data_IF_712825997413
#
_entry.id   IF_712825997413
#
_cell.length_a   1.000
_cell.length_b   1.000
_cell.length_c   1.000
_cell.angle_alpha   90.00
_cell.angle_beta   90.00
_cell.angle_gamma   90.00
#
_symmetry.space_group_name_H-M   'P 1'
#
loop_
_entity.id
_entity.type
_entity.pdbx_description
1 polymer ?
#
# COMPACT_ATOMS: atom_id res chain seq x y z
N UNK A 1 1.01 -21.31 -11.11
CA UNK A 1 2.35 -21.70 -10.87
C UNK A 1 3.69 -20.65 -11.66
N UNK A 2 4.39 -19.73 -10.62
CA UNK A 2 4.51 -18.22 -10.45
C UNK A 2 6.24 -18.62 -10.74
N UNK A 3 6.96 -18.66 -11.28
CA UNK A 3 7.99 -18.03 -11.31
C UNK A 3 8.89 -16.73 -10.63
N UNK A 4 10.02 -16.71 -9.68
CA UNK A 4 10.57 -15.41 -9.15
C UNK A 4 11.67 -15.69 -9.91
N UNK A 5 12.37 -14.36 -10.52
CA UNK A 5 13.53 -14.63 -11.52
C UNK A 5 14.66 -13.50 -10.63
N UNK A 6 15.66 -13.65 -9.67
CA UNK A 6 16.67 -12.51 -9.60
C UNK A 6 17.84 -12.75 -9.83
N UNK A 7 18.05 -11.44 -10.73
CA UNK A 7 19.90 -11.40 -11.08
C UNK A 7 20.26 -10.99 -10.04
N UNK A 8 21.21 -12.41 -9.04
CA UNK A 8 22.26 -11.57 -8.54
C UNK A 8 23.15 -11.21 -9.23
N UNK A 9 23.92 -10.07 -8.71
CA UNK A 9 25.31 -9.25 -9.96
C UNK A 9 26.10 -10.19 -10.42
N UNK A 10 26.49 -10.93 -11.31
CA UNK A 10 27.50 -11.35 -11.86
C UNK A 10 27.49 -11.31 -13.55
N UNK A 11 28.19 -10.52 -14.03
CA UNK A 11 28.39 -10.25 -15.12
C UNK A 11 28.70 -11.54 -15.98
N UNK A 12 28.01 -12.44 -16.00
CA UNK A 12 27.56 -13.51 -17.65
C UNK A 12 26.18 -14.01 -17.44
N UNK A 13 25.00 -13.21 -17.95
CA UNK A 13 24.16 -13.78 -18.86
C UNK A 13 25.11 -13.93 -20.61
N UNK A 14 25.72 -15.13 -20.50
CA UNK A 14 25.68 -15.68 -21.82
C UNK A 14 24.61 -17.16 -21.66
N UNK A 15 23.79 -16.81 -22.36
CA UNK A 15 22.42 -17.87 -22.85
C UNK A 15 22.53 -19.74 -22.02
N UNK A 16 22.56 -19.59 -20.66
CA UNK A 16 22.13 -21.00 -20.55
C UNK A 16 21.12 -21.66 -19.40
N UNK A 17 20.15 -22.12 -19.48
CA UNK A 17 19.33 -23.13 -18.65
C UNK A 17 18.89 -22.28 -17.33
N UNK A 18 17.66 -21.73 -17.30
CA UNK A 18 17.42 -21.34 -15.95
C UNK A 18 16.96 -23.06 -15.18
N UNK A 19 17.17 -23.08 -13.92
CA UNK A 19 17.44 -24.21 -13.10
C UNK A 19 16.09 -23.42 -12.15
N UNK A 20 14.78 -24.40 -12.50
CA UNK A 20 13.87 -24.18 -11.42
C UNK A 20 14.22 -23.58 -9.74
N UNK A 21 13.89 -22.68 -9.67
CA UNK A 21 14.01 -22.04 -8.46
C UNK A 21 13.42 -22.74 -7.49
N UNK A 22 14.38 -23.70 -6.24
CA UNK A 22 13.23 -24.70 -5.46
C UNK A 22 13.11 -23.95 -4.45
N UNK A 23 11.46 -23.13 -4.35
CA UNK A 23 11.40 -22.45 -3.21
C UNK A 23 11.25 -23.36 -1.48
N UNK A 24 11.86 -22.74 -0.49
CA UNK A 24 11.62 -23.35 0.60
C UNK A 24 10.47 -23.57 1.36
N UNK A 25 10.34 -24.61 1.51
CA UNK A 25 8.97 -24.69 2.06
C UNK A 25 8.20 -24.35 3.08
N UNK A 26 9.16 -23.78 4.03
CA UNK A 26 8.57 -22.04 5.26
C UNK A 26 8.63 -21.21 3.80
N UNK A 27 9.08 -21.00 2.99
CA UNK A 27 8.41 -19.94 2.44
C UNK A 27 7.06 -19.47 2.07
N UNK A 28 6.81 -21.02 1.44
CA UNK A 28 5.33 -21.37 0.86
C UNK A 28 4.49 -21.28 1.95
N UNK A 29 4.66 -21.83 3.18
CA UNK A 29 4.00 -21.82 4.21
C UNK A 29 3.72 -20.45 4.79
N UNK A 30 4.79 -19.49 4.79
CA UNK A 30 4.16 -18.31 4.92
C UNK A 30 3.63 -17.39 4.17
N UNK A 31 3.87 -17.59 2.47
CA UNK A 31 3.30 -17.14 1.50
C UNK A 31 1.46 -17.48 1.87
N UNK A 32 1.08 -19.04 2.51
CA UNK A 32 -0.10 -19.02 2.76
C UNK A 32 -0.52 -18.85 4.01
N UNK A 33 -0.01 -18.62 4.85
CA UNK A 33 -0.35 -17.77 5.95
C UNK A 33 -1.22 -16.17 5.65
N UNK A 34 0.04 -15.27 4.77
CA UNK A 34 -0.42 -13.66 4.24
C UNK A 34 -1.68 -14.25 3.74
N UNK A 35 -1.58 -15.32 2.68
CA UNK A 35 -2.88 -15.05 1.58
C UNK A 35 -4.05 -15.69 1.81
N UNK A 36 -4.22 -16.27 3.50
CA UNK A 36 -4.84 -16.94 4.52
C UNK A 36 -5.64 -15.33 5.03
N UNK A 37 -4.86 -14.86 5.64
CA UNK A 37 -5.04 -13.37 5.95
C UNK A 37 -5.77 -12.55 5.42
N UNK A 38 -5.14 -12.11 4.24
CA UNK A 38 -5.87 -11.48 2.83
C UNK A 38 -6.74 -11.59 2.43
N UNK A 39 -7.70 -13.00 2.59
CA UNK A 39 -8.83 -13.49 2.06
C UNK A 39 -9.50 -13.18 3.00
N UNK A 40 -9.63 -13.59 4.27
CA UNK A 40 -10.22 -12.93 5.42
C UNK A 40 -10.45 -11.77 5.80
N UNK A 41 -9.66 -10.71 5.22
CA UNK A 41 -9.56 -9.23 5.57
C UNK A 41 -10.60 -8.81 3.99
N UNK A 42 -10.58 -9.43 2.82
CA UNK A 42 -10.90 -9.06 1.90
C UNK A 42 -12.63 -9.04 1.77
N UNK A 43 -12.66 -9.66 2.92
CA UNK A 43 -14.82 -10.41 2.35
C UNK A 43 -15.31 -9.09 3.30
N UNK A 44 -14.39 -8.08 4.18
CA UNK A 44 -15.44 -6.78 4.53
C UNK A 44 -14.65 -5.16 4.22
N UNK A 45 -13.40 -5.84 3.45
CA UNK A 45 -12.39 -4.74 2.95
C UNK A 45 -12.59 -4.02 1.51
N UNK A 46 -13.80 -4.30 0.92
CA UNK A 46 -14.22 -3.98 -0.11
C UNK A 46 -15.11 -2.93 0.16
N UNK A 47 -14.75 -1.72 0.08
CA UNK A 47 -15.65 -0.12 0.44
C UNK A 47 -16.19 0.43 -0.66
N UNK A 48 -15.88 -0.40 -2.23
CA UNK A 48 -15.95 0.75 -2.91
C UNK A 48 -17.56 0.62 -3.76
N UNK A 49 -18.34 -0.66 -3.22
CA UNK A 49 -20.16 -0.08 -3.24
C UNK A 49 -20.47 0.91 -2.62
N UNK A 50 -19.90 1.42 -1.78
CA UNK A 50 -20.78 2.63 -0.99
C UNK A 50 -20.39 3.75 -1.67
N UNK A 51 -18.70 4.05 -1.84
CA UNK A 51 -18.98 5.19 -2.74
C UNK A 51 -19.91 5.58 -4.13
N UNK A 52 -19.65 4.68 -4.82
CA UNK A 52 -20.38 4.95 -6.33
C UNK A 52 -21.76 5.34 -6.04
N UNK A 53 -22.64 4.68 -5.01
CA UNK A 53 -23.92 4.91 -5.03
C UNK A 53 -24.53 6.39 -4.62
N UNK A 54 -23.76 7.46 -4.80
CA UNK A 54 -24.35 8.59 -4.18
C UNK A 54 -24.49 8.95 -3.01
N UNK A 55 -24.34 7.85 -1.89
CA UNK A 55 -24.77 7.49 -0.65
C UNK A 55 -24.01 8.69 0.43
N UNK A 56 -23.44 9.64 -0.04
CA UNK A 56 -23.06 10.81 0.77
C UNK A 56 -23.39 11.38 2.39
N UNK A 57 -24.90 10.82 2.48
CA UNK A 57 -25.22 11.51 3.43
C UNK A 57 -25.46 10.46 4.60
N UNK A 58 -24.68 9.51 4.84
CA UNK A 58 -24.75 8.34 5.48
C UNK A 58 -22.89 8.12 5.74
N UNK A 59 -21.80 8.60 5.76
CA UNK A 59 -20.99 8.80 6.33
C UNK A 59 -21.11 9.43 7.62
N UNK A 60 -20.91 8.74 8.81
CA UNK A 60 -21.23 8.95 10.27
C UNK A 60 -20.08 10.54 10.40
N UNK A 61 -20.92 11.97 10.66
CA UNK A 61 -19.94 12.75 10.77
C UNK A 61 -19.49 12.72 12.67
N UNK A 62 -19.71 11.43 13.07
CA UNK A 62 -19.48 11.30 14.42
C UNK A 62 -17.72 11.27 14.63
N UNK A 63 -17.28 11.92 15.82
CA UNK A 63 -15.70 12.36 16.26
C UNK A 63 -16.15 11.49 17.02
N UNK A 64 -15.06 10.47 16.71
CA UNK A 64 -14.55 9.35 17.94
C UNK A 64 -12.96 9.87 18.85
N UNK A 65 -13.03 9.69 19.81
CA UNK A 65 -11.73 9.96 20.67
C UNK A 65 -10.85 8.49 20.83
N UNK A 66 -9.97 8.97 20.82
CA UNK A 66 -9.12 7.65 21.44
C UNK A 66 -9.43 6.71 22.03
N UNK A 67 -10.05 6.97 23.12
CA UNK A 67 -11.09 6.07 24.06
C UNK A 67 -12.09 5.14 23.70
N UNK A 68 -12.54 6.33 22.69
CA UNK A 68 -13.79 5.62 22.22
C UNK A 68 -13.40 4.50 20.73
N UNK A 69 -12.65 4.56 19.89
CA UNK A 69 -11.72 3.59 19.29
C UNK A 69 -11.12 2.64 20.25
N UNK A 70 -10.29 2.68 21.18
CA UNK A 70 -10.02 1.34 22.15
C UNK A 70 -10.97 0.72 22.04
N UNK A 71 -12.10 1.45 22.55
CA UNK A 71 -13.47 0.17 23.37
C UNK A 71 -14.12 0.03 21.70
N UNK A 72 -13.95 0.53 20.54
CA UNK A 72 -14.70 -0.32 19.17
C UNK A 72 -13.46 -0.86 18.60
N UNK A 73 -12.63 -0.96 19.19
CA UNK A 73 -11.27 -2.24 18.18
C UNK A 73 -9.74 -2.08 19.50
N UNK A 74 -10.25 -3.00 20.36
CA UNK A 74 -9.08 -3.08 21.23
C UNK A 74 -7.68 -3.63 21.55
N UNK A 75 -8.41 -4.89 19.95
CA UNK A 75 -6.95 -5.25 19.56
C UNK A 75 -5.97 -4.00 18.91
N UNK A 76 -6.55 -2.82 19.06
CA UNK A 76 -5.41 -2.10 18.62
C UNK A 76 -5.07 -0.62 19.63
N UNK A 77 -4.06 -0.08 19.37
CA UNK A 77 -3.88 0.87 20.20
C UNK A 77 -3.46 2.33 20.32
N UNK A 78 -5.02 2.75 19.71
CA UNK A 78 -4.98 3.75 19.03
C UNK A 78 -4.39 5.06 19.36
N UNK A 79 -3.78 5.48 20.61
CA UNK A 79 -3.26 6.67 20.75
C UNK A 79 -1.90 6.19 20.72
N UNK A 80 -1.41 5.33 20.62
CA UNK A 80 0.07 5.13 20.17
C UNK A 80 0.26 5.06 18.40
N UNK A 81 -1.41 4.61 17.54
CA UNK A 81 -1.19 5.10 16.33
C UNK A 81 -1.36 6.47 16.09
N UNK A 82 -2.24 7.24 16.65
CA UNK A 82 -2.57 8.38 16.23
C UNK A 82 -1.15 9.25 16.95
N UNK A 83 -0.80 9.09 17.66
CA UNK A 83 0.55 9.87 18.10
C UNK A 83 1.66 9.75 17.65
N UNK A 84 1.94 8.64 17.29
CA UNK A 84 2.99 8.56 16.19
C UNK A 84 3.68 9.03 14.80
N UNK A 85 1.79 9.22 14.27
CA UNK A 85 1.90 10.73 13.37
C UNK A 85 2.74 11.73 13.40
N UNK A 86 2.05 12.21 14.71
CA UNK A 86 2.49 13.67 15.24
C UNK A 86 3.61 14.25 15.90
N UNK A 87 4.97 14.75 15.32
CA UNK A 87 5.88 14.94 15.91
C UNK A 87 5.84 16.05 17.22
N UNK A 88 4.35 16.82 17.45
CA UNK A 88 4.07 17.27 18.46
C UNK A 88 3.02 17.42 19.23
N UNK A 89 3.26 17.32 20.45
CA UNK A 89 1.64 17.04 21.04
C UNK A 89 0.40 18.44 20.52
N UNK A 90 0.83 19.31 20.13
CA UNK A 90 -0.31 20.56 19.59
C UNK A 90 -1.04 20.14 18.61
N UNK A 91 -0.38 19.39 17.59
CA UNK A 91 -0.88 18.78 16.52
C UNK A 91 -1.35 17.75 16.19
N UNK A 92 -2.00 16.85 17.72
CA UNK A 92 -2.62 15.63 18.08
C UNK A 92 -3.87 16.05 17.84
N UNK A 93 -4.84 15.37 16.91
CA UNK A 93 -6.32 15.22 17.26
C UNK A 93 -7.00 14.83 18.68
N UNK A 94 -7.45 15.42 18.70
CA UNK A 94 -8.36 15.39 20.17
C UNK A 94 -9.17 14.14 19.30
N UNK A 95 -9.96 14.25 18.31
CA UNK A 95 -10.88 13.60 17.48
C UNK A 95 -10.90 13.26 16.75
N UNK A 96 -11.31 11.97 15.91
CA UNK A 96 -11.03 11.22 14.39
C UNK A 96 -12.51 11.04 13.39
N UNK A 97 -12.77 11.05 12.73
CA UNK A 97 -13.33 11.35 12.07
C UNK A 97 -13.38 9.66 11.14
N UNK A 98 -15.02 8.89 11.86
CA UNK A 98 -14.61 7.51 10.90
C UNK A 98 -15.42 6.90 10.06
N UNK A 99 -14.90 6.81 8.65
CA UNK A 99 -16.16 6.51 7.90
C UNK A 99 -16.87 5.43 7.62
N UNK A 100 -16.07 4.55 8.14
CA UNK A 100 -17.02 3.08 8.71
C UNK A 100 -16.75 2.16 10.22
N UNK A 101 -17.49 2.56 10.67
CA UNK A 101 -17.00 1.57 12.11
C UNK A 101 -17.61 0.32 12.02
N UNK A 102 -17.98 -0.28 11.21
CA UNK A 102 -18.63 -1.90 10.58
C UNK A 102 -17.32 -2.40 10.19
N UNK A 103 -16.79 -1.61 9.32
CA UNK A 103 -14.83 -1.80 8.42
C UNK A 103 -14.38 -2.06 10.21
N UNK A 104 -14.33 -0.95 10.79
CA UNK A 104 -13.93 -1.45 12.46
C UNK A 104 -13.95 -2.76 13.19
N UNK A 105 -15.20 -2.61 13.32
CA UNK A 105 -15.32 -3.70 13.87
C UNK A 105 -14.94 -5.33 13.63
N UNK A 106 -15.52 -5.35 12.24
CA UNK A 106 -15.11 -6.90 11.74
C UNK A 106 -13.86 -6.67 11.27
N UNK A 107 -12.44 -5.64 11.27
CA UNK A 107 -10.69 -5.61 11.48
C UNK A 107 -10.49 -5.94 12.97
N UNK A 108 -11.58 -5.65 13.74
CA UNK A 108 -10.90 -5.61 15.39
C UNK A 108 -11.15 -7.25 15.16
N UNK A 109 -12.81 -7.97 15.19
CA UNK A 109 -12.68 -9.51 15.18
C UNK A 109 -11.76 -10.31 14.40
N UNK A 110 -11.31 -10.07 13.33
CA UNK A 110 -10.15 -10.74 12.42
C UNK A 110 -8.75 -10.57 13.13
N UNK A 111 -8.58 -9.34 13.90
CA UNK A 111 -6.88 -9.08 14.68
C UNK A 111 -7.20 -10.18 15.78
N UNK A 112 -7.81 -9.96 16.65
CA UNK A 112 -8.20 -11.30 17.97
C UNK A 112 -8.26 -12.16 17.67
N UNK A 113 -8.50 -12.89 16.59
CA UNK A 113 -8.50 -14.35 15.98
C UNK A 113 -7.07 -14.62 15.37
N UNK A 114 -6.08 -13.30 15.05
CA UNK A 114 -5.05 -13.83 14.14
C UNK A 114 -4.10 -13.88 14.91
N UNK A 115 -2.72 -14.95 14.87
CA UNK A 115 -2.00 -14.75 15.31
C UNK A 115 -0.67 -13.87 15.02
N UNK A 116 -0.44 -12.94 16.08
CA UNK A 116 0.91 -11.89 15.95
C UNK A 116 1.79 -11.77 14.89
N UNK A 117 2.48 -13.37 14.59
CA UNK A 117 3.49 -13.65 13.82
C UNK A 117 2.59 -13.04 12.07
N UNK A 118 1.19 -14.07 12.25
CA UNK A 118 0.93 -13.68 10.60
C UNK A 118 0.30 -12.04 10.72
N UNK A 119 0.20 -11.59 11.42
CA UNK A 119 0.40 -10.05 11.38
C UNK A 119 1.30 -9.41 10.92
N UNK A 120 2.54 -9.52 11.24
CA UNK A 120 3.76 -8.98 11.11
C UNK A 120 4.21 -9.68 9.89
N UNK A 121 3.87 -11.01 9.50
CA UNK A 121 4.09 -11.12 7.87
C UNK A 121 3.13 -10.85 7.14
N UNK A 122 2.45 -10.48 7.34
CA UNK A 122 1.11 -9.69 6.49
C UNK A 122 1.89 -7.82 6.22
N UNK A 123 1.83 -7.61 6.99
CA UNK A 123 2.44 -6.39 7.10
C UNK A 123 3.92 -5.79 6.69
N UNK A 124 4.80 -7.29 6.81
CA UNK A 124 5.84 -6.69 6.02
C UNK A 124 5.30 -7.10 4.71
N UNK A 125 4.93 -8.34 4.17
CA UNK A 125 4.47 -8.31 2.89
C UNK A 125 3.88 -6.96 1.94
N UNK A 126 2.93 -6.59 2.75
CA UNK A 126 2.59 -4.65 2.32
C UNK A 126 3.29 -4.27 2.21
N UNK A 127 4.61 -4.04 2.76
CA UNK A 127 5.67 -2.60 3.12
C UNK A 127 6.20 -3.38 1.54
N UNK A 128 6.73 -4.57 1.42
CA UNK A 128 7.34 -5.44 -0.13
C UNK A 128 6.52 -5.00 -1.02
N UNK A 129 5.15 -5.33 -1.54
CA UNK A 129 4.57 -4.84 -2.23
C UNK A 129 4.32 -3.54 -2.86
N UNK A 130 4.48 -2.20 -1.64
CA UNK A 130 4.29 -1.09 -1.74
C UNK A 130 5.82 -0.62 -2.48
N UNK A 131 6.90 -0.83 -1.83
CA UNK A 131 8.14 -0.15 -1.95
C UNK A 131 9.19 -1.07 -2.95
N UNK A 132 8.75 -1.95 -3.66
CA UNK A 132 9.32 -2.70 -4.00
C UNK A 132 9.80 -2.25 -5.08
N UNK A 133 8.70 -1.45 -6.30
CA UNK A 133 8.85 -0.96 -7.82
C UNK A 133 10.17 0.51 -7.38
N UNK A 134 10.63 0.54 -5.81
CA UNK A 134 11.68 1.74 -5.93
C UNK A 134 12.99 0.48 -5.90
N UNK A 135 12.95 -0.39 -5.93
CA UNK A 135 14.18 -0.97 -5.93
C UNK A 135 14.90 -1.10 -7.30
N UNK A 136 16.52 -2.10 -6.96
CA UNK A 136 16.98 -2.22 -7.94
C UNK A 136 16.16 -3.52 -9.24
N UNK A 137 16.51 -3.40 -10.56
CA UNK A 137 15.76 -4.17 -11.36
C UNK A 137 15.43 -5.60 -11.07
N UNK A 138 16.46 -6.43 -10.69
CA UNK A 138 15.98 -8.15 -10.19
C UNK A 138 14.58 -8.31 -8.99
N UNK A 139 14.56 -6.70 -7.78
CA UNK A 139 12.95 -7.08 -7.08
C UNK A 139 12.11 -6.41 -7.41
N UNK A 140 12.06 -5.42 -9.21
CA UNK A 140 10.99 -4.69 -9.40
C UNK A 140 10.01 -5.89 -10.53
N UNK A 141 10.80 -6.38 -11.31
CA UNK A 141 10.50 -7.48 -11.72
C UNK A 141 9.33 -8.56 -10.94
N UNK A 142 10.70 -9.27 -10.08
CA UNK A 142 9.26 -10.05 -9.20
C UNK A 142 7.79 -9.77 -8.21
N UNK A 143 8.00 -8.02 -8.32
CA UNK A 143 6.49 -7.56 -7.79
C UNK A 143 5.37 -7.02 -8.78
N UNK A 144 6.23 -6.78 -10.08
CA UNK A 144 5.70 -6.26 -11.04
C UNK A 144 4.83 -7.62 -11.52
N UNK A 145 5.35 -8.74 -11.75
CA UNK A 145 4.88 -9.99 -11.91
C UNK A 145 3.79 -10.33 -10.84
N UNK A 146 3.43 -9.82 -10.02
CA UNK A 146 2.52 -9.71 -8.63
C UNK A 146 1.22 -9.21 -9.26
N UNK A 147 1.40 -7.86 -10.01
CA UNK A 147 -0.03 -7.12 -10.41
C UNK A 147 -0.75 -7.60 -11.35
N UNK A 148 -2.23 -7.18 -11.53
CA UNK A 148 -2.27 -7.06 -12.84
C UNK A 148 -1.39 -7.05 -13.74
N UNK A 149 -1.61 -8.21 -14.89
CA UNK A 149 -0.90 -8.18 -16.14
C UNK A 149 -1.13 -6.71 -16.75
N UNK A 150 0.04 -5.78 -16.57
CA UNK A 150 0.04 -4.55 -17.52
C UNK A 150 0.76 -5.56 -18.30
N UNK A 151 0.06 -5.51 -19.49
CA UNK A 151 0.94 -5.81 -20.90
C UNK A 151 1.64 -4.86 -21.57
N UNK A 152 1.65 -3.50 -20.83
CA UNK A 152 2.52 -2.47 -20.52
C UNK A 152 3.47 -2.85 -20.47
N UNK A 153 4.41 -3.13 -21.33
CA UNK A 153 5.90 -2.50 -21.66
C UNK A 153 7.12 -2.57 -20.14
N UNK A 154 7.23 -2.82 -19.55
CA UNK A 154 8.53 -2.40 -18.25
C UNK A 154 8.42 -0.79 -18.66
N UNK A 155 8.19 -0.36 -17.55
CA UNK A 155 7.96 1.38 -17.55
C UNK A 155 9.27 1.62 -17.82
N UNK A 156 9.73 2.58 -19.05
CA UNK A 156 10.53 3.34 -19.01
C UNK A 156 11.02 3.87 -17.29
N UNK A 157 12.29 4.01 -17.20
CA UNK A 157 12.63 4.09 -15.66
C UNK A 157 12.41 5.50 -15.78
N UNK A 158 12.57 6.37 -16.74
CA UNK A 158 12.03 7.70 -17.17
C UNK A 158 10.61 8.38 -17.08
N UNK A 159 9.38 7.52 -17.68
CA UNK A 159 8.43 7.57 -17.04
C UNK A 159 7.91 7.26 -16.11
N UNK A 160 8.55 6.44 -15.17
CA UNK A 160 8.40 5.64 -14.05
C UNK A 160 8.81 7.09 -13.16
N UNK A 161 9.71 7.22 -12.97
CA UNK A 161 10.43 8.54 -12.82
C UNK A 161 9.42 10.23 -12.69
N UNK A 162 8.51 10.23 -13.74
CA UNK A 162 7.90 11.26 -14.06
C UNK A 162 6.84 11.25 -13.39
N UNK A 163 6.12 9.97 -13.85
CA UNK A 163 4.87 9.81 -12.89
C UNK A 163 5.12 9.99 -11.39
N UNK A 164 5.78 9.40 -10.96
CA UNK A 164 6.23 9.54 -9.63
C UNK A 164 6.61 10.57 -8.75
N UNK A 165 7.08 11.79 -9.45
CA UNK A 165 7.63 13.22 -9.48
C UNK A 165 6.25 14.02 -9.27
N UNK A 166 5.35 13.99 -10.97
CA UNK A 166 4.32 14.36 -10.82
C UNK A 166 3.30 13.88 -9.72
N UNK A 167 3.32 13.22 -9.53
CA UNK A 167 2.42 12.55 -8.10
C UNK A 167 3.33 13.22 -6.90
N UNK A 168 3.80 13.44 -6.61
CA UNK A 168 4.94 14.31 -5.14
C UNK A 168 4.63 15.82 -4.92
N UNK A 169 5.00 16.06 -6.12
CA UNK A 169 5.39 17.69 -6.59
C UNK A 169 4.64 18.10 -7.57
N UNK A 170 3.38 17.85 -7.51
CA UNK A 170 2.73 18.71 -8.86
C UNK A 170 2.78 19.97 -8.97
N UNK A 171 2.33 20.61 -8.28
CA UNK A 171 2.80 22.18 -8.50
C UNK A 171 3.67 22.81 -8.67
N UNK A 172 4.99 22.03 -8.47
CA UNK A 172 6.41 22.58 -8.32
C UNK A 172 6.84 22.25 -10.14
N UNK A 173 6.29 21.51 -10.05
CA UNK A 173 6.23 20.97 -12.06
C UNK A 173 5.58 21.76 -12.59
N UNK A 174 4.07 21.72 -12.27
CA UNK A 174 3.25 22.94 -13.44
C UNK A 174 3.84 24.32 -12.74
N UNK A 175 4.28 24.81 -11.94
CA UNK A 175 4.89 25.81 -12.15
C UNK A 175 5.94 26.42 -13.02
N UNK A 176 6.82 25.31 -13.27
CA UNK A 176 8.03 25.29 -14.67
C UNK A 176 7.31 24.76 -15.42
N UNK A 177 6.27 24.26 -15.74
CA UNK A 177 5.58 24.08 -16.44
C UNK A 177 5.52 25.34 -17.62
N UNK A 178 4.79 25.78 -17.19
CA UNK A 178 3.86 27.22 -17.15
C UNK A 178 5.08 28.16 -17.04
N UNK A 179 6.21 28.81 -16.95
CA UNK A 179 7.27 29.13 -17.07
C UNK A 179 7.75 28.93 -18.67
N UNK A 180 7.88 27.87 -18.91
CA UNK A 180 8.75 27.04 -19.80
C UNK A 180 7.78 27.15 -21.23
N UNK A 181 6.46 27.22 -21.29
CA UNK A 181 5.77 26.73 -22.36
C UNK A 181 4.61 27.95 -22.38
N UNK A 182 4.14 28.94 -21.50
CA UNK A 182 3.59 30.31 -21.95
C UNK A 182 3.99 31.11 -21.96
N UNK A 183 3.82 32.08 -23.35
CA UNK A 183 4.46 33.39 -23.74
C UNK A 183 3.99 34.31 -22.39
N UNK A 184 4.51 35.03 -21.85
CA UNK A 184 4.59 36.37 -21.18
C UNK A 184 2.67 37.37 -21.52
N UNK A 185 2.64 37.23 -22.52
CA UNK A 185 1.55 38.06 -22.82
C UNK A 185 -0.12 37.41 -22.94
N UNK A 186 0.42 36.13 -22.65
CA UNK A 186 -0.86 35.47 -22.08
C UNK A 186 -1.45 35.33 -20.56
N UNK A 187 -0.53 36.14 -19.60
CA UNK A 187 -0.62 35.91 -18.55
C UNK A 187 -1.06 36.87 -18.25
N UNK A 188 -1.95 38.07 -19.04
CA UNK A 188 -2.52 39.23 -18.55
C UNK A 188 -3.95 39.08 -19.36
#
# INVERSE_FOLDING_TARGET
MFYILYATDDPVIGKTGATPLVVPQQWKDVAKKVIGFEKEFAKFADFRPQMDAGLHSQMSNKLFTAEDLDKLTPSLYWIGILFSAHVDEASRPKEVMVDDEDYLKNLDELLSKTDRLTIQLFLAWSMIRRFGRFLDKPHRRNIETYGPESDEDQDDRDEFCYQKTLKIVPDIIGHYFVEATLPKPARD
#
